data_IF_581978668483
#
_entry.id   IF_581978668483
#
_cell.length_a   1.000
_cell.length_b   1.000
_cell.length_c   1.000
_cell.angle_alpha   90.00
_cell.angle_beta   90.00
_cell.angle_gamma   90.00
#
_symmetry.space_group_name_H-M   'P 1'
#
loop_
_entity.id
_entity.type
_entity.pdbx_description
1 polymer ?
#
# COMPACT_ATOMS: atom_id res chain seq x y z
N UNK A 1 -20.30 59.29 -8.56
CA UNK A 1 -19.43 58.51 -9.54
C UNK A 1 -17.90 58.43 -9.64
N UNK A 2 -16.98 59.39 -9.38
CA UNK A 2 -15.47 59.01 -9.22
C UNK A 2 -15.08 58.54 -7.99
N UNK A 3 -15.81 58.04 -6.98
CA UNK A 3 -15.19 57.63 -5.73
C UNK A 3 -15.84 56.22 -5.98
N UNK A 4 -17.20 55.83 -6.66
CA UNK A 4 -17.05 54.67 -6.96
C UNK A 4 -15.87 53.87 -7.87
N UNK A 5 -15.74 54.24 -8.86
CA UNK A 5 -14.50 54.33 -9.45
C UNK A 5 -13.61 54.15 -9.27
N UNK A 6 -12.86 54.45 -8.37
CA UNK A 6 -11.47 54.88 -7.61
C UNK A 6 -11.82 53.78 -6.64
N UNK A 7 -12.49 53.22 -5.82
CA UNK A 7 -13.13 51.97 -5.19
C UNK A 7 -12.57 50.84 -6.11
N UNK A 8 -13.21 50.95 -7.25
CA UNK A 8 -13.45 49.80 -8.21
C UNK A 8 -11.85 49.22 -8.70
N UNK A 9 -11.23 50.10 -9.22
CA UNK A 9 -9.95 50.46 -9.66
C UNK A 9 -8.92 50.03 -8.51
N UNK A 10 -9.15 50.29 -7.37
CA UNK A 10 -8.01 50.16 -6.44
C UNK A 10 -8.36 48.59 -6.11
N UNK A 11 -9.99 48.13 -6.21
CA UNK A 11 -10.04 46.76 -5.68
C UNK A 11 -9.29 45.92 -7.17
N UNK A 12 -9.39 46.71 -7.96
CA UNK A 12 -8.78 45.57 -9.21
C UNK A 12 -7.53 45.80 -9.16
N UNK A 13 -6.45 46.57 -8.59
CA UNK A 13 -5.01 46.44 -8.62
C UNK A 13 -5.13 45.27 -7.31
N UNK A 14 -5.79 45.27 -6.63
CA UNK A 14 -5.43 44.56 -5.28
C UNK A 14 -5.49 42.88 -5.68
N UNK A 15 -6.60 43.18 -6.71
CA UNK A 15 -6.59 41.51 -7.55
C UNK A 15 -5.53 41.20 -8.11
N UNK A 16 -5.21 41.93 -9.09
CA UNK A 16 -4.02 41.87 -9.83
C UNK A 16 -3.15 41.86 -9.61
N UNK A 17 -2.61 41.86 -8.29
CA UNK A 17 -1.47 42.36 -7.24
C UNK A 17 -1.57 40.60 -6.66
N UNK A 18 -2.81 39.89 -5.73
CA UNK A 18 -3.03 38.79 -5.78
C UNK A 18 -2.78 38.39 -6.22
N UNK A 19 -3.43 38.07 -7.68
CA UNK A 19 -3.11 37.28 -9.07
C UNK A 19 -2.14 37.18 -9.53
N UNK A 20 -1.04 38.28 -9.09
CA UNK A 20 0.19 38.10 -9.25
C UNK A 20 1.00 37.27 -8.25
N UNK A 21 0.41 37.67 -7.11
CA UNK A 21 1.76 36.53 -6.17
C UNK A 21 1.28 35.37 -6.40
N UNK A 22 -0.21 34.79 -6.54
CA UNK A 22 -0.77 33.47 -7.35
C UNK A 22 0.41 32.87 -8.55
N UNK A 23 1.46 33.51 -9.16
CA UNK A 23 1.61 33.39 -10.61
C UNK A 23 3.42 33.84 -10.38
N UNK A 24 3.97 33.39 -9.30
CA UNK A 24 5.40 33.04 -8.93
C UNK A 24 5.99 31.60 -9.31
N UNK A 25 6.96 31.48 -10.57
CA UNK A 25 7.25 30.29 -10.74
C UNK A 25 8.74 30.71 -10.30
N UNK A 26 9.43 30.01 -9.35
CA UNK A 26 10.97 30.01 -9.23
C UNK A 26 12.06 30.85 -8.85
N UNK A 27 12.69 30.56 -8.07
CA UNK A 27 14.15 31.43 -7.83
C UNK A 27 13.45 32.61 -6.73
N UNK A 28 13.35 32.13 -5.53
CA UNK A 28 14.57 32.26 -4.18
C UNK A 28 15.34 31.51 -5.03
N UNK A 29 16.41 31.79 -4.98
CA UNK A 29 17.83 31.22 -4.36
C UNK A 29 17.10 31.56 -2.82
N UNK A 30 16.60 30.47 -2.42
CA UNK A 30 16.79 29.75 -1.45
C UNK A 30 18.15 28.85 -1.20
N UNK A 31 19.53 29.44 -1.36
CA UNK A 31 20.64 28.38 -0.92
C UNK A 31 19.94 27.39 -0.48
N UNK A 32 19.89 26.29 -0.78
CA UNK A 32 19.14 25.34 -0.55
C UNK A 32 19.93 25.21 1.05
N UNK A 33 19.86 24.74 2.20
CA UNK A 33 20.76 24.85 3.28
C UNK A 33 21.29 23.61 2.99
N UNK A 34 22.99 23.71 2.87
CA UNK A 34 23.56 22.93 2.71
C UNK A 34 22.99 21.48 3.66
N UNK A 35 22.13 21.60 4.43
CA UNK A 35 22.04 20.73 5.56
C UNK A 35 20.55 20.15 5.73
N UNK A 36 19.57 20.51 4.50
CA UNK A 36 18.17 20.00 4.64
C UNK A 36 17.85 18.03 4.53
N UNK A 37 17.10 17.94 4.81
CA UNK A 37 16.44 16.55 4.63
C UNK A 37 15.36 16.60 3.56
N UNK A 38 15.55 15.62 2.76
CA UNK A 38 13.87 15.67 1.91
C UNK A 38 13.81 14.09 2.16
N UNK A 39 12.30 14.57 2.73
CA UNK A 39 11.39 13.07 2.98
C UNK A 39 10.57 12.82 1.76
N UNK A 40 10.44 11.46 1.61
CA UNK A 40 9.74 10.95 0.81
C UNK A 40 8.85 9.94 1.68
N UNK A 41 7.40 9.81 1.69
CA UNK A 41 7.05 8.62 2.18
C UNK A 41 5.75 8.41 1.10
N UNK A 42 5.99 6.60 0.64
CA UNK A 42 5.08 6.32 0.17
C UNK A 42 4.09 5.62 1.11
N UNK A 43 3.03 5.81 1.51
CA UNK A 43 1.80 4.37 2.02
C UNK A 43 1.12 4.05 1.38
N UNK A 44 0.76 2.32 1.32
CA UNK A 44 -0.05 1.88 1.08
C UNK A 44 -1.41 0.87 2.12
N UNK A 45 -2.30 1.54 1.77
CA UNK A 45 -3.09 0.55 2.84
C UNK A 45 -3.31 -0.96 2.16
N UNK A 46 -4.65 -1.61 2.53
CA UNK A 46 -4.97 -2.78 1.64
C UNK A 46 -5.77 -2.47 0.37
N UNK A 47 -5.72 -1.67 -0.11
CA UNK A 47 -6.11 -0.89 -1.10
C UNK A 47 -5.30 -0.82 -2.54
N UNK A 48 -5.83 -1.30 -3.66
CA UNK A 48 -4.90 -1.16 -4.83
C UNK A 48 -5.30 -0.34 -5.76
N UNK A 49 -4.61 0.44 -6.72
CA UNK A 49 -3.38 1.25 -7.02
C UNK A 49 -3.82 2.77 -7.09
N UNK A 50 -2.58 2.91 -7.34
CA UNK A 50 -2.21 4.09 -8.29
C UNK A 50 -0.72 3.81 -8.62
N UNK A 51 -0.42 3.58 -9.93
CA UNK A 51 1.03 3.21 -10.74
C UNK A 51 1.35 4.71 -10.98
N UNK A 52 2.74 4.80 -10.76
CA UNK A 52 3.46 6.01 -10.34
C UNK A 52 3.51 7.51 -10.86
N UNK A 53 4.21 7.73 -9.30
CA UNK A 53 4.89 8.88 -9.99
C UNK A 53 6.61 8.85 -10.27
N UNK A 54 6.91 9.07 -11.43
CA UNK A 54 8.48 9.88 -12.39
C UNK A 54 9.72 8.36 -11.14
N UNK A 55 9.65 7.61 -11.93
CA UNK A 55 11.06 7.38 -12.11
C UNK A 55 12.07 7.90 -11.55
N UNK A 56 13.00 7.18 -10.00
CA UNK A 56 13.56 5.91 -10.62
C UNK A 56 12.97 4.80 -9.65
N UNK A 57 13.06 3.74 -10.96
CA UNK A 57 11.77 2.60 -10.65
C UNK A 57 12.38 1.54 -9.76
N UNK A 58 11.89 1.86 -8.64
CA UNK A 58 11.72 0.52 -7.70
C UNK A 58 11.19 0.84 -6.33
N UNK A 59 11.09 2.18 -5.68
CA UNK A 59 10.24 2.50 -4.74
C UNK A 59 9.20 1.68 -4.17
N UNK A 60 9.04 0.74 -3.83
CA UNK A 60 8.01 -0.49 -3.39
C UNK A 60 8.20 -0.57 -1.85
N UNK A 61 6.89 1.06 -1.88
CA UNK A 61 6.80 0.91 -0.17
C UNK A 61 8.14 1.86 0.96
N UNK A 62 8.61 2.95 0.92
CA UNK A 62 10.24 3.05 1.24
C UNK A 62 9.81 4.82 1.87
N UNK A 63 10.15 4.76 2.49
CA UNK A 63 10.22 6.05 3.36
C UNK A 63 11.84 6.24 2.78
N UNK A 64 11.93 7.04 1.75
CA UNK A 64 13.30 8.35 1.35
C UNK A 64 13.68 9.25 2.55
N UNK A 65 14.62 9.34 2.93
CA UNK A 65 14.63 10.38 3.85
C UNK A 65 16.29 10.61 3.03
N UNK A 66 16.51 12.42 2.25
CA UNK A 66 17.52 12.68 1.54
C UNK A 66 17.71 11.45 0.34
N UNK A 67 19.31 10.98 0.44
CA UNK A 67 19.65 10.04 -0.50
C UNK A 67 19.45 8.28 0.20
N UNK A 68 19.17 8.61 1.58
CA UNK A 68 18.80 7.16 1.88
C UNK A 68 17.48 6.48 1.59
N UNK A 69 17.22 5.37 1.25
CA UNK A 69 15.74 5.00 1.20
C UNK A 69 16.15 3.80 2.01
N UNK A 70 15.14 3.65 3.21
CA UNK A 70 15.06 3.17 4.22
C UNK A 70 13.50 2.29 3.88
N UNK A 71 14.23 0.93 3.03
CA UNK A 71 13.57 0.00 2.28
C UNK A 71 13.24 -1.36 3.23
N UNK A 72 11.89 -2.03 3.27
CA UNK A 72 11.85 -3.20 4.08
C UNK A 72 12.70 -4.42 3.61
N UNK A 73 12.97 -4.99 4.20
CA UNK A 73 13.58 -6.69 3.79
C UNK A 73 12.34 -7.00 3.37
N UNK A 74 12.69 -8.10 2.28
CA UNK A 74 11.84 -8.84 1.50
C UNK A 74 10.52 -9.33 1.88
N UNK A 75 10.97 -9.79 3.01
CA UNK A 75 9.19 -10.47 3.71
C UNK A 75 8.93 -9.72 5.36
N UNK A 76 8.96 -8.73 5.38
CA UNK A 76 8.77 -7.61 6.20
C UNK A 76 7.20 -7.34 6.29
N UNK A 77 6.41 -7.85 7.57
CA UNK A 77 5.22 -8.05 7.32
C UNK A 77 4.07 -6.53 7.09
N UNK A 78 3.18 -6.74 6.93
CA UNK A 78 2.27 -5.25 6.93
C UNK A 78 2.28 -4.95 8.14
N UNK A 79 1.91 -3.28 8.34
CA UNK A 79 2.11 -2.82 9.24
C UNK A 79 1.87 -1.18 9.23
N UNK A 80 2.68 -0.42 10.24
CA UNK A 80 3.36 0.97 10.16
C UNK A 80 4.85 1.10 10.19
N UNK A 81 5.37 1.59 9.22
CA UNK A 81 6.67 1.38 9.65
C UNK A 81 6.75 3.10 9.68
N UNK A 82 7.99 3.02 10.70
CA UNK A 82 8.12 4.61 11.44
C UNK A 82 9.71 4.47 11.32
N UNK A 83 10.11 5.72 11.24
CA UNK A 83 11.06 6.20 11.14
C UNK A 83 11.69 7.30 12.11
N UNK A 84 12.74 7.75 13.00
CA UNK A 84 12.74 8.66 13.62
C UNK A 84 13.98 9.25 13.46
N UNK A 85 14.21 10.51 13.34
CA UNK A 85 15.54 11.40 13.36
C UNK A 85 15.68 12.42 14.69
N UNK A 86 17.07 12.62 14.45
CA UNK A 86 17.50 13.33 15.84
C UNK A 86 17.73 14.53 15.45
N UNK A 87 17.89 15.85 16.10
CA UNK A 87 17.67 16.94 15.34
C UNK A 87 18.58 17.26 14.84
N UNK A 88 19.85 16.24 14.60
CA UNK A 88 21.02 16.46 13.44
C UNK A 88 20.25 15.57 12.71
N UNK A 89 19.42 15.40 12.17
CA UNK A 89 18.92 15.03 10.82
C UNK A 89 19.32 13.22 10.59
N UNK A 90 19.83 12.85 11.65
CA UNK A 90 20.62 11.20 11.60
C UNK A 90 19.65 10.63 12.07
N UNK A 91 19.18 9.62 11.46
CA UNK A 91 18.56 7.99 11.60
C UNK A 91 18.82 8.04 13.43
N UNK A 92 18.01 7.85 14.07
CA UNK A 92 17.99 7.53 15.31
C UNK A 92 17.14 5.77 15.57
N UNK A 93 16.37 6.20 14.81
CA UNK A 93 15.72 4.16 15.11
C UNK A 93 14.87 4.01 13.60
N UNK A 94 14.45 2.81 13.32
CA UNK A 94 13.90 2.78 12.33
C UNK A 94 12.97 1.34 12.84
N UNK A 95 11.81 0.90 12.61
CA UNK A 95 11.10 -0.16 12.73
C UNK A 95 9.82 -0.09 11.67
N UNK A 96 9.52 -2.05 11.96
CA UNK A 96 7.80 -2.06 11.32
C UNK A 96 6.86 -2.67 12.59
N UNK A 97 5.75 -2.24 12.46
CA UNK A 97 4.93 -2.10 13.33
C UNK A 97 3.70 -3.08 12.65
N UNK A 98 3.56 -4.06 12.87
CA UNK A 98 2.41 -5.20 12.36
C UNK A 98 1.71 -5.33 12.73
N UNK A 99 0.97 -4.22 13.12
CA UNK A 99 -0.59 -3.38 14.25
C UNK A 99 -1.95 -4.59 13.66
N UNK A 100 -1.94 -5.23 12.35
CA UNK A 100 -2.88 -6.20 11.89
C UNK A 100 -2.35 -7.75 12.71
N UNK A 101 -1.55 -8.00 13.10
CA UNK A 101 -0.96 -9.59 13.38
C UNK A 101 -1.02 -9.99 15.04
N UNK A 102 -0.57 -9.04 15.66
CA UNK A 102 -0.80 -8.76 17.16
C UNK A 102 -1.18 -8.08 17.95
N UNK A 103 -1.74 -7.98 19.52
CA UNK A 103 -1.94 -6.62 20.30
C UNK A 103 -0.48 -6.46 20.59
N UNK A 104 0.47 -7.20 20.73
CA UNK A 104 2.06 -6.62 21.02
C UNK A 104 2.58 -5.85 20.24
N UNK A 105 2.13 -6.06 19.01
CA UNK A 105 2.76 -5.18 17.76
C UNK A 105 1.97 -3.62 17.81
N UNK A 106 0.69 -3.85 18.45
CA UNK A 106 -0.14 -2.49 18.92
C UNK A 106 0.56 -1.56 20.24
N UNK A 107 0.59 -2.44 20.88
CA UNK A 107 1.88 -1.98 22.17
C UNK A 107 3.18 -1.55 21.69
N UNK A 108 3.98 -2.46 21.20
CA UNK A 108 5.21 -1.77 20.58
C UNK A 108 4.97 -0.55 19.89
N UNK A 109 4.23 -0.28 19.29
CA UNK A 109 3.31 1.13 18.11
C UNK A 109 3.99 2.24 19.30
N UNK A 110 2.47 2.13 20.45
CA UNK A 110 2.43 2.85 21.49
C UNK A 110 3.73 3.31 21.98
N UNK A 111 4.64 2.22 22.59
CA UNK A 111 5.75 2.79 23.32
C UNK A 111 6.82 3.02 22.36
N UNK A 112 6.64 3.07 21.58
CA UNK A 112 8.02 3.38 20.42
C UNK A 112 7.34 4.66 20.69
N UNK A 113 5.97 5.45 20.19
CA UNK A 113 5.91 6.61 20.00
C UNK A 113 6.21 7.46 21.30
N UNK A 114 5.70 7.03 22.39
CA UNK A 114 6.19 7.82 23.63
C UNK A 114 7.70 7.62 24.19
N UNK A 115 8.05 6.77 23.51
CA UNK A 115 9.68 6.67 23.67
C UNK A 115 10.63 8.00 22.98
N UNK A 116 9.80 8.73 21.92
CA UNK A 116 10.66 9.69 21.37
C UNK A 116 11.34 10.61 22.31
N UNK A 117 12.64 10.73 21.99
CA UNK A 117 13.70 12.03 22.20
C UNK A 117 13.16 13.20 21.74
N UNK A 118 13.49 14.13 22.40
CA UNK A 118 12.93 15.45 22.54
C UNK A 118 14.62 16.43 22.17
N UNK A 119 14.31 17.25 20.96
CA UNK A 119 13.31 17.01 19.76
C UNK A 119 13.71 16.09 18.98
N UNK A 120 13.25 15.22 18.11
CA UNK A 120 13.17 14.91 17.36
C UNK A 120 12.21 14.55 16.16
N UNK A 121 12.77 14.21 14.73
CA UNK A 121 11.27 14.19 13.79
C UNK A 121 11.09 12.52 13.76
N UNK A 122 9.60 12.32 13.70
CA UNK A 122 9.21 10.99 13.04
C UNK A 122 8.20 10.98 12.04
N UNK A 123 8.55 10.14 11.48
CA UNK A 123 7.83 10.10 9.66
C UNK A 123 7.14 8.13 10.10
N UNK A 124 5.71 8.35 9.48
CA UNK A 124 5.21 7.17 9.48
C UNK A 124 4.75 6.88 8.15
N UNK A 125 4.65 5.50 7.51
CA UNK A 125 3.85 5.35 6.87
C UNK A 125 2.99 4.02 6.54
N UNK A 126 2.03 3.46 6.67
CA UNK A 126 1.45 2.45 6.18
C UNK A 126 1.58 1.76 5.30
N UNK A 127 1.47 0.14 5.21
CA UNK A 127 1.89 -1.07 4.14
C UNK A 127 1.37 -2.42 4.82
N UNK A 128 0.64 -1.96 3.63
CA UNK A 128 -0.80 -3.15 3.47
C UNK A 128 -2.32 -2.95 4.91
N UNK A 129 -2.13 -3.63 5.61
CA UNK A 129 -3.12 -4.12 6.86
C UNK A 129 -2.91 -3.21 8.05
N UNK A 130 -3.21 -2.12 8.11
CA UNK A 130 -3.30 -1.47 9.75
C UNK A 130 -4.31 -1.43 10.70
N UNK A 131 -5.45 -2.14 10.29
CA UNK A 131 -6.10 -1.99 11.18
C UNK A 131 -5.99 -3.22 12.29
N UNK A 132 -6.48 -2.53 14.04
CA UNK A 132 -6.77 -2.88 14.58
C UNK A 132 -7.65 -4.38 14.90
N UNK A 133 -7.18 -5.31 15.66
CA UNK A 133 -7.85 -6.29 16.18
C UNK A 133 -9.26 -6.21 16.93
N UNK A 134 -9.20 -5.29 17.91
CA UNK A 134 -9.54 -5.29 18.72
C UNK A 134 -10.21 -3.77 18.62
N UNK A 135 -11.58 -3.69 19.70
CA UNK A 135 -11.98 -2.00 20.22
C UNK A 135 -11.45 -1.45 20.83
N UNK A 136 -10.88 -2.14 21.87
CA UNK A 136 -9.36 -1.34 22.58
C UNK A 136 -8.32 -1.15 22.22
N UNK A 137 -7.68 -1.71 20.79
CA UNK A 137 -6.46 -1.47 20.18
C UNK A 137 -7.12 -0.18 19.26
N UNK A 138 -8.26 -0.11 18.84
CA UNK A 138 -9.22 0.80 17.86
C UNK A 138 -8.65 2.27 18.50
N UNK A 139 -9.06 2.36 20.24
CA UNK A 139 -9.34 3.53 21.00
C UNK A 139 -7.44 3.54 21.51
N UNK A 140 -6.38 2.77 21.59
CA UNK A 140 -6.08 2.95 21.60
C UNK A 140 -5.05 3.73 20.71
N UNK A 141 -4.71 3.21 19.58
CA UNK A 141 -4.67 3.95 18.38
C UNK A 141 -5.16 5.12 17.85
N UNK A 142 -6.41 5.14 18.18
CA UNK A 142 -6.78 6.54 18.29
C UNK A 142 -6.11 7.58 18.91
N UNK A 143 -5.90 7.11 19.78
CA UNK A 143 -5.43 8.07 21.01
C UNK A 143 -3.68 8.53 20.27
N UNK A 144 -2.92 7.29 20.48
CA UNK A 144 -1.82 7.73 19.14
C UNK A 144 -1.98 9.18 18.17
N UNK A 145 -2.97 8.60 17.32
CA UNK A 145 -3.27 10.00 16.53
C UNK A 145 -3.75 10.89 17.03
N UNK A 146 -4.51 11.14 18.22
CA UNK A 146 -4.83 12.66 18.74
C UNK A 146 -3.50 13.27 19.75
N UNK A 147 -2.65 11.79 19.85
CA UNK A 147 -1.59 12.46 20.72
C UNK A 147 -0.03 13.00 19.92
N UNK A 148 -0.48 12.75 18.21
CA UNK A 148 0.53 12.98 17.23
C UNK A 148 0.24 14.27 16.94
N UNK A 149 -1.31 14.58 17.08
CA UNK A 149 -2.46 15.71 16.37
C UNK A 149 -2.68 15.43 14.90
N UNK A 150 -2.66 14.36 14.64
CA UNK A 150 -2.92 13.52 12.95
C UNK A 150 -4.32 13.94 13.49
N UNK A 151 -4.97 14.30 11.88
CA UNK A 151 -6.06 14.25 11.46
C UNK A 151 -7.05 13.73 10.72
N UNK A 152 -6.17 12.40 9.90
CA UNK A 152 -6.83 11.34 9.94
C UNK A 152 -7.04 10.29 10.55
N UNK A 153 -7.67 9.40 10.41
CA UNK A 153 -8.07 8.03 11.38
C UNK A 153 -7.84 6.84 10.94
N UNK A 154 -6.53 6.89 10.60
CA UNK A 154 -5.73 5.72 9.53
C UNK A 154 -6.33 4.22 10.44
N UNK A 155 -6.07 3.78 11.52
CA UNK A 155 -6.68 2.58 11.91
C UNK A 155 -7.97 2.66 12.55
N UNK A 156 -9.32 2.76 11.76
CA UNK A 156 -10.47 3.25 11.54
C UNK A 156 -10.56 1.45 11.14
N UNK A 157 -12.15 0.90 10.57
CA UNK A 157 -12.76 0.34 10.09
C UNK A 157 -12.33 0.03 9.12
N UNK A 158 -12.45 1.24 7.93
CA UNK A 158 -12.27 1.56 6.76
C UNK A 158 -10.71 1.52 6.78
N UNK A 159 -10.11 1.01 5.71
CA UNK A 159 -8.97 0.38 5.67
C UNK A 159 -8.35 1.92 4.34
N UNK A 160 -7.11 2.25 5.02
CA UNK A 160 -7.16 3.80 3.97
C UNK A 160 -5.22 3.37 4.34
N UNK A 161 -4.61 4.10 3.14
CA UNK A 161 -3.04 4.59 2.86
C UNK A 161 -2.91 5.75 3.61
N UNK A 162 -1.93 5.92 4.54
CA UNK A 162 -1.50 7.09 5.20
C UNK A 162 -0.53 7.16 5.50
N UNK A 163 -0.02 8.35 5.23
CA UNK A 163 1.82 9.06 5.72
C UNK A 163 1.61 9.84 6.42
N UNK A 164 2.56 9.91 7.53
CA UNK A 164 2.76 11.03 8.59
C UNK A 164 4.12 11.17 8.73
N UNK A 165 4.30 13.06 9.34
CA UNK A 165 5.75 13.33 9.29
C UNK A 165 5.26 14.44 10.40
N UNK A 166 5.87 14.30 11.37
CA UNK A 166 5.67 14.71 12.94
C UNK A 166 7.29 15.02 13.67
N UNK A 167 6.98 16.59 14.07
CA UNK A 167 7.99 16.90 15.13
C UNK A 167 7.78 16.86 16.52
N UNK A 168 8.88 15.76 17.64
CA UNK A 168 8.67 16.00 19.01
C UNK A 168 8.90 16.85 19.60
N UNK A 169 8.46 17.77 19.98
CA UNK A 169 8.97 18.85 21.16
C UNK A 169 8.70 18.71 22.50
N UNK A 170 9.18 19.74 23.69
CA UNK A 170 8.95 20.07 24.93
C UNK A 170 7.38 19.92 25.20
N UNK A 171 6.94 20.80 24.23
CA UNK A 171 4.85 20.91 24.53
C UNK A 171 4.21 19.69 23.89
N UNK A 172 4.77 18.78 23.16
CA UNK A 172 4.03 17.53 22.71
C UNK A 172 4.77 17.24 21.77
N UNK A 173 3.78 16.55 20.52
CA UNK A 173 4.10 16.31 18.85
C UNK A 173 3.48 17.29 18.42
N UNK A 174 4.09 18.00 17.31
CA UNK A 174 3.19 18.89 16.47
C UNK A 174 3.47 17.88 14.88
N UNK A 175 2.41 17.82 14.07
CA UNK A 175 2.15 17.50 13.00
C UNK A 175 2.88 18.28 11.64
N UNK A 176 3.84 17.91 10.91
CA UNK A 176 4.49 18.86 10.45
C UNK A 176 3.70 18.81 8.68
N UNK A 177 3.39 16.91 8.34
CA UNK A 177 2.69 16.83 7.18
C UNK A 177 1.93 15.81 7.39
N UNK A 178 0.68 15.39 6.64
CA UNK A 178 -0.10 14.59 6.90
C UNK A 178 -0.95 14.09 5.11
N UNK A 179 -0.64 12.60 4.66
CA UNK A 179 -1.15 12.25 3.66
C UNK A 179 -2.17 11.10 3.98
N UNK A 180 -3.77 11.34 3.15
CA UNK A 180 -4.23 9.71 3.73
C UNK A 180 -5.45 9.62 2.18
N UNK A 181 -5.37 8.09 2.77
CA UNK A 181 -6.86 7.93 1.28
C UNK A 181 -7.39 6.30 1.38
N UNK A 182 -8.18 6.93 1.71
CA UNK A 182 -9.56 5.61 1.45
C UNK A 182 -9.28 4.46 0.03
N UNK A 183 -8.80 5.35 -0.78
CA UNK A 183 -8.87 4.71 -2.27
C UNK A 183 -7.82 4.75 -3.01
N UNK A 184 -7.11 5.13 -2.65
CA UNK A 184 -5.69 4.91 -3.13
C UNK A 184 -4.14 4.87 -2.37
N UNK A 185 -3.25 4.35 -2.94
CA UNK A 185 -1.75 4.87 -2.20
C UNK A 185 -1.52 6.05 -1.86
N UNK A 186 -1.12 6.83 -1.40
CA UNK A 186 -0.54 8.27 -0.83
C UNK A 186 1.40 7.99 -1.02
N UNK A 187 1.11 10.06 -1.40
CA UNK A 187 2.60 9.74 -1.20
C UNK A 187 3.22 10.99 -0.80
N UNK A 188 3.94 11.57 0.33
CA UNK A 188 3.87 12.24 1.30
C UNK A 188 5.33 12.68 0.75
N UNK A 189 5.96 14.09 0.46
CA UNK A 189 6.89 14.96 -0.21
C UNK A 189 7.22 16.30 0.93
N UNK A 190 8.15 16.09 1.82
CA UNK A 190 8.56 17.03 2.76
C UNK A 190 10.04 17.50 3.12
N UNK A 191 10.24 18.51 3.11
CA UNK A 191 11.97 18.40 3.17
C UNK A 191 11.66 19.39 4.99
N UNK A 192 12.89 18.96 5.51
CA UNK A 192 12.98 19.43 6.82
C UNK A 192 14.44 19.89 6.91
N UNK A 193 14.44 20.64 7.64
CA UNK A 193 16.15 21.29 7.54
C UNK A 193 15.95 21.48 9.39
N UNK A 194 16.90 21.37 10.35
CA UNK A 194 17.42 20.85 11.81
C UNK A 194 16.81 22.12 12.90
N UNK A 195 16.20 23.24 12.24
CA UNK A 195 15.72 23.99 13.36
C UNK A 195 14.39 23.59 13.85
N UNK A 196 14.46 22.68 14.27
CA UNK A 196 13.39 21.94 14.68
C UNK A 196 12.09 22.63 15.26
N UNK A 197 12.63 23.36 16.40
CA UNK A 197 11.84 24.27 17.88
C UNK A 197 10.91 25.18 16.46
N UNK A 198 11.03 25.78 15.32
CA UNK A 198 10.63 26.54 14.82
C UNK A 198 9.33 26.02 14.17
N UNK A 199 9.05 24.69 13.74
CA UNK A 199 7.69 24.27 13.39
C UNK A 199 6.71 23.86 13.60
N UNK A 200 6.66 25.15 14.82
CA UNK A 200 5.49 24.63 15.30
C UNK A 200 4.08 25.07 14.88
N UNK A 201 4.60 26.29 13.88
CA UNK A 201 3.12 27.07 13.15
C UNK A 201 3.39 26.39 11.69
N UNK A 202 4.05 25.46 11.70
CA UNK A 202 4.26 24.75 9.99
C UNK A 202 3.54 23.37 9.79
N UNK A 203 2.50 23.75 9.01
CA UNK A 203 1.67 22.38 8.24
C UNK A 203 1.39 22.36 7.23
N UNK A 204 1.89 21.23 6.34
CA UNK A 204 1.56 20.74 4.84
C UNK A 204 0.71 19.87 4.57
N UNK A 205 -0.77 20.15 4.10
CA UNK A 205 -1.29 18.82 3.60
C UNK A 205 -1.09 18.44 2.11
N UNK A 206 -0.72 17.12 2.04
CA UNK A 206 -0.53 16.58 0.75
C UNK A 206 -1.74 16.38 0.24
N UNK A 207 -2.28 16.32 -0.59
CA UNK A 207 -3.73 15.27 -1.54
C UNK A 207 -2.88 14.68 -2.45
N UNK A 208 -2.56 13.31 -2.87
CA UNK A 208 -2.41 13.07 -3.96
C UNK A 208 -3.29 12.64 -4.61
N UNK A 209 -3.94 12.92 -5.19
CA UNK A 209 -5.06 12.41 -6.11
C UNK A 209 -4.38 11.21 -7.42
N UNK A 210 -4.68 10.29 -7.46
CA UNK A 210 -4.27 8.87 -8.13
C UNK A 210 -4.37 9.51 -9.43
N UNK A 211 -4.01 9.22 -10.40
CA UNK A 211 -4.22 8.91 -12.23
C UNK A 211 -5.96 8.94 -12.76
N UNK A 212 -6.07 9.18 -13.00
CA UNK A 212 -7.63 9.24 -13.79
C UNK A 212 -7.41 7.98 -15.11
N UNK A 213 -7.17 6.93 -15.01
CA UNK A 213 -6.75 5.90 -15.68
C UNK A 213 -7.37 4.41 -15.76
N UNK A 214 -6.94 3.41 -16.52
CA UNK A 214 -7.29 2.29 -16.65
C UNK A 214 -6.18 1.79 -15.20
N UNK A 215 -6.74 1.30 -14.40
CA UNK A 215 -6.02 0.75 -13.48
C UNK A 215 -5.56 -0.61 -13.85
N UNK A 216 -4.39 -1.43 -13.40
CA UNK A 216 -3.95 -2.65 -13.14
C UNK A 216 -3.02 -3.21 -12.37
N UNK A 217 -3.30 -3.98 -11.36
CA UNK A 217 -2.80 -4.29 -10.41
C UNK A 217 -2.12 -6.12 -10.71
N UNK A 218 -0.96 -5.89 -10.58
CA UNK A 218 -0.57 -7.38 -10.39
C UNK A 218 -0.37 -8.04 -8.87
N UNK A 219 -1.23 -8.88 -8.57
CA UNK A 219 -1.43 -9.92 -7.38
C UNK A 219 -0.58 -10.20 -6.73
N UNK A 220 0.83 -10.63 -7.61
CA UNK A 220 2.28 -10.91 -7.67
C UNK A 220 2.95 -10.12 -6.66
N UNK A 221 3.12 -8.90 -6.88
CA UNK A 221 3.15 -7.81 -5.99
C UNK A 221 2.98 -7.46 -5.03
N UNK A 222 1.65 -7.88 -4.64
CA UNK A 222 1.19 -8.05 -3.79
C UNK A 222 0.87 -8.87 -2.37
N UNK A 223 1.65 -9.81 -3.04
CA UNK A 223 1.57 -11.05 -1.74
C UNK A 223 2.30 -11.11 -0.35
N UNK A 224 2.78 -9.54 -0.37
CA UNK A 224 3.63 -9.46 1.29
C UNK A 224 2.21 -9.09 2.14
N UNK A 225 1.22 -8.88 1.50
CA UNK A 225 -0.21 -8.10 1.90
C UNK A 225 -1.50 -8.90 2.36
N UNK A 226 -0.75 -10.28 1.41
CA UNK A 226 -1.72 -11.44 1.88
C UNK A 226 -1.73 -12.52 2.75
N UNK A 227 -3.07 -12.41 3.39
CA UNK A 227 -2.60 -13.64 4.78
C UNK A 227 -2.68 -15.12 3.74
N UNK A 228 -1.78 -15.87 3.88
CA UNK A 228 -1.40 -16.87 3.55
C UNK A 228 -1.77 -18.34 4.49
N UNK A 229 -2.35 -19.09 4.53
CA UNK A 229 -2.12 -20.37 5.10
C UNK A 229 -1.22 -21.29 4.85
N UNK A 230 -0.64 -21.38 5.53
CA UNK A 230 1.42 -21.55 5.81
C UNK A 230 1.88 -21.54 4.51
N UNK A 231 3.44 -22.27 4.59
CA UNK A 231 4.35 -22.58 3.49
C UNK A 231 4.13 -22.99 2.07
N UNK A 232 2.78 -23.28 1.86
CA UNK A 232 2.33 -24.04 0.76
C UNK A 232 2.58 -22.78 -0.58
N UNK A 233 2.45 -21.70 -0.59
CA UNK A 233 2.58 -20.47 -0.80
C UNK A 233 3.33 -19.91 -1.46
N UNK A 234 3.83 -19.74 -2.75
CA UNK A 234 5.21 -18.86 -2.82
C UNK A 234 5.23 -18.51 -4.30
N UNK A 235 6.46 -17.58 -4.34
CA UNK A 235 6.81 -16.58 -5.52
C UNK A 235 7.08 -17.99 -6.80
N UNK A 236 6.80 -17.79 -8.06
CA UNK A 236 7.58 -18.76 -8.95
C UNK A 236 7.77 -17.99 -10.26
N UNK A 237 9.34 -17.80 -10.29
CA UNK A 237 9.74 -17.03 -11.68
C UNK A 237 10.09 -18.39 -13.02
N UNK A 238 9.50 -19.45 -12.65
CA UNK A 238 9.52 -20.40 -13.35
C UNK A 238 8.35 -20.97 -14.95
N UNK A 239 7.16 -20.42 -13.88
CA UNK A 239 6.23 -20.40 -14.95
C UNK A 239 6.13 -19.85 -16.65
N UNK A 240 6.04 -20.87 -17.58
CA UNK A 240 6.28 -21.06 -18.83
C UNK A 240 4.79 -20.98 -19.44
N UNK A 241 4.21 -19.34 -19.88
CA UNK A 241 2.87 -19.66 -21.00
C UNK A 241 3.25 -19.23 -22.12
N UNK A 242 2.88 -20.20 -22.51
CA UNK A 242 3.23 -19.94 -24.67
C UNK A 242 4.52 -20.06 -25.06
N UNK A 243 5.35 -20.68 -23.88
CA UNK A 243 7.15 -20.40 -24.25
C UNK A 243 7.64 -19.00 -23.76
N UNK A 244 7.18 -18.04 -22.80
CA UNK A 244 7.53 -17.02 -22.35
C UNK A 244 7.38 -17.23 -20.97
N UNK A 245 8.75 -17.07 -20.43
CA UNK A 245 9.06 -17.10 -18.49
C UNK A 245 8.05 -15.90 -17.92
N UNK A 246 7.21 -16.25 -17.29
CA UNK A 246 6.46 -15.60 -16.45
C UNK A 246 6.01 -16.10 -14.88
N UNK A 247 6.64 -14.58 -14.10
CA UNK A 247 6.26 -14.51 -12.81
C UNK A 247 5.01 -15.55 -12.50
N UNK A 248 4.33 -15.73 -11.25
CA UNK A 248 3.60 -16.52 -10.98
C UNK A 248 3.33 -16.86 -9.73
N UNK A 249 2.00 -17.37 -8.64
CA UNK A 249 2.10 -17.63 -7.31
C UNK A 249 1.91 -19.19 -7.59
N UNK A 250 2.90 -19.91 -6.99
CA UNK A 250 2.62 -21.08 -6.96
C UNK A 250 2.05 -21.80 -5.57
N UNK A 251 1.13 -22.27 -5.95
CA UNK A 251 0.10 -23.09 -4.49
C UNK A 251 0.63 -24.52 -4.60
N UNK A 252 1.43 -25.11 -3.21
CA UNK A 252 2.01 -26.56 -3.13
C UNK A 252 1.37 -27.30 -2.00
N UNK A 253 0.00 -27.99 -2.25
CA UNK A 253 -0.50 -28.47 -0.64
C UNK A 253 0.58 -29.30 0.03
N UNK A 254 0.32 -29.47 1.62
CA UNK A 254 1.26 -30.45 1.95
C UNK A 254 0.79 -31.48 2.20
N UNK A 255 0.31 -32.80 1.92
CA UNK A 255 0.05 -33.93 2.09
C UNK A 255 -0.46 -34.59 0.60
N UNK A 256 -0.96 -35.56 1.31
CA UNK A 256 -1.44 -36.78 0.08
C UNK A 256 -3.36 -36.22 0.43
N UNK A 257 -3.77 -35.97 1.00
CA UNK A 257 -5.05 -35.57 1.04
C UNK A 257 -5.43 -33.98 0.45
N UNK A 258 -6.78 -34.43 -0.03
CA UNK A 258 -7.34 -32.52 -0.78
C UNK A 258 -7.27 -31.55 0.76
N UNK A 259 -6.03 -31.05 -0.12
CA UNK A 259 -5.93 -29.99 1.04
C UNK A 259 -6.31 -28.77 0.16
N UNK A 260 -6.90 -27.59 0.56
CA UNK A 260 -7.30 -26.29 0.28
C UNK A 260 -6.14 -25.40 0.53
N UNK A 261 -5.74 -24.48 -0.61
CA UNK A 261 -4.22 -23.75 -0.01
C UNK A 261 -4.93 -22.83 -0.40
N UNK A 262 -5.10 -21.25 0.28
CA UNK A 262 -5.78 -20.33 -0.20
C UNK A 262 -4.98 -18.36 0.28
N UNK A 263 -4.99 -17.85 -0.52
CA UNK A 263 -4.12 -16.56 -0.27
C UNK A 263 -5.23 -15.55 -0.11
N UNK A 264 -5.38 -15.26 0.31
CA UNK A 264 -6.12 -13.91 0.79
C UNK A 264 -5.98 -12.36 1.05
N UNK A 265 -6.56 -11.67 0.31
CA UNK A 265 -6.08 -10.07 0.68
C UNK A 265 -7.81 -9.71 0.68
N UNK A 266 -7.70 -9.45 2.24
CA UNK A 266 -8.77 -8.56 3.41
C UNK A 266 -9.06 -7.63 2.56
N UNK A 267 -10.06 -6.52 2.46
CA UNK A 267 -10.44 -5.38 2.46
C UNK A 267 -10.12 -4.77 1.17
N UNK A 268 -9.71 -5.12 -0.04
CA UNK A 268 -9.22 -5.16 -1.48
C UNK A 268 -10.62 -4.05 -2.21
N UNK A 269 -10.25 -2.98 -1.92
CA UNK A 269 -11.13 -1.86 -3.02
C UNK A 269 -11.38 -1.97 -4.44
N UNK A 270 -12.59 -2.38 -5.55
CA UNK A 270 -13.24 -2.95 -6.22
C UNK A 270 -12.84 -1.82 -7.82
N UNK A 271 -12.52 -0.60 -8.14
CA UNK A 271 -13.28 0.66 -8.98
C UNK A 271 -14.44 0.09 -9.79
N UNK A 272 -14.57 1.29 -10.50
CA UNK A 272 -15.60 1.04 -11.37
C UNK A 272 -15.52 -0.09 -12.58
N UNK A 273 -15.98 -0.84 -13.14
CA UNK A 273 -15.88 -1.52 -14.10
C UNK A 273 -14.70 -2.76 -13.68
N UNK A 274 -14.54 -3.72 -12.44
CA UNK A 274 -14.18 -4.31 -11.67
C UNK A 274 -13.98 -5.82 -12.84
N UNK A 275 -12.60 -6.37 -13.06
CA UNK A 275 -12.40 -7.69 -14.01
C UNK A 275 -10.93 -8.41 -13.09
N UNK A 276 -10.95 -9.91 -12.86
CA UNK A 276 -10.21 -10.49 -12.46
C UNK A 276 -9.10 -11.28 -14.01
N UNK A 277 -8.15 -11.40 -14.02
CA UNK A 277 -6.93 -12.53 -15.35
C UNK A 277 -5.98 -13.00 -14.41
N UNK A 278 -5.98 -14.27 -14.93
CA UNK A 278 -4.66 -14.75 -14.48
C UNK A 278 -4.51 -15.64 -15.82
N UNK A 279 -3.66 -16.65 -15.45
CA UNK A 279 -3.56 -17.77 -16.38
C UNK A 279 -3.34 -18.83 -14.84
N UNK A 280 -3.84 -20.03 -15.68
CA UNK A 280 -3.87 -21.40 -14.92
C UNK A 280 -3.15 -22.50 -14.90
N UNK A 281 -2.32 -23.26 -14.30
CA UNK A 281 -1.82 -24.49 -15.05
C UNK A 281 -0.77 -24.84 -14.35
N UNK A 282 0.18 -26.05 -14.77
CA UNK A 282 1.20 -26.98 -13.83
C UNK A 282 2.60 -26.45 -14.31
N UNK A 283 3.64 -26.03 -13.46
CA UNK A 283 5.33 -25.93 -14.25
C UNK A 283 5.31 -27.02 -15.30
N UNK A 284 5.14 -28.31 -15.48
CA UNK A 284 5.49 -28.56 -15.94
C UNK A 284 4.62 -29.58 -16.68
N UNK A 285 4.28 -30.24 -17.74
CA UNK A 285 3.74 -31.38 -17.93
C UNK A 285 3.71 -32.91 -17.76
N UNK A 286 2.62 -33.37 -17.06
CA UNK A 286 2.63 -34.86 -16.93
C UNK A 286 1.94 -35.86 -17.86
N UNK A 287 2.19 -37.08 -17.53
CA UNK A 287 0.98 -38.39 -17.76
C UNK A 287 -0.19 -37.57 -17.70
N UNK A 288 -0.90 -37.87 -19.08
CA UNK A 288 -2.42 -37.34 -18.89
C UNK A 288 -3.80 -38.44 -17.47
N UNK A 289 -4.39 -37.18 -16.76
CA UNK A 289 -4.59 -37.44 -15.71
C UNK A 289 -3.78 -37.68 -14.09
N UNK A 290 -2.61 -37.59 -14.21
CA UNK A 290 -1.94 -37.49 -12.96
C UNK A 290 -1.81 -36.65 -11.69
N UNK A 291 -2.41 -35.17 -12.55
CA UNK A 291 -2.34 -34.04 -11.34
C UNK A 291 -3.64 -32.88 -11.59
N UNK A 292 -4.43 -32.97 -11.48
CA UNK A 292 -5.63 -31.84 -11.35
C UNK A 292 -5.60 -31.16 -10.48
N UNK A 293 -6.60 -29.46 -10.38
CA UNK A 293 -6.51 -28.93 -9.49
C UNK A 293 -8.07 -28.10 -10.04
N UNK A 294 -8.43 -27.96 -9.03
CA UNK A 294 -9.64 -27.19 -8.81
C UNK A 294 -9.32 -25.48 -8.58
N UNK A 295 -9.31 -24.46 -9.36
CA UNK A 295 -9.45 -23.55 -9.36
C UNK A 295 -10.11 -22.46 -8.41
N UNK A 296 -10.28 -21.83 -7.57
CA UNK A 296 -11.26 -20.68 -6.77
C UNK A 296 -11.18 -19.39 -6.78
N UNK A 297 -11.97 -18.41 -7.37
CA UNK A 297 -12.21 -17.24 -7.40
C UNK A 297 -13.05 -16.78 -6.46
N UNK A 298 -12.77 -16.11 -4.88
CA UNK A 298 -13.42 -15.81 -4.00
C UNK A 298 -14.01 -14.99 -3.50
N UNK A 299 -15.33 -14.10 -3.28
CA UNK A 299 -15.13 -12.64 -2.95
C UNK A 299 -16.06 -12.73 -1.59
N UNK A 300 -15.43 -12.60 -0.51
CA UNK A 300 -16.55 -12.57 0.78
C UNK A 300 -17.32 -13.89 1.13
N UNK A 301 -16.07 -14.77 1.10
CA UNK A 301 -16.42 -16.22 1.30
C UNK A 301 -17.52 -16.83 -0.12
N UNK A 302 -18.15 -15.88 -0.61
CA UNK A 302 -18.59 -16.69 -1.67
C UNK A 302 -17.97 -16.73 -2.97
N UNK A 303 -17.94 -18.13 -3.92
CA UNK A 303 -17.27 -18.86 -4.73
C UNK A 303 -18.02 -18.13 -5.86
N UNK A 304 -17.20 -17.49 -6.48
CA UNK A 304 -17.16 -16.50 -7.76
C UNK A 304 -17.24 -17.07 -9.40
N UNK A 305 -15.94 -17.28 -9.44
CA UNK A 305 -15.89 -18.51 -10.36
C UNK A 305 -15.26 -19.33 -9.70
N UNK A 306 -15.21 -20.52 -10.59
CA UNK A 306 -14.12 -22.15 -10.44
C UNK A 306 -13.46 -22.68 -11.74
N UNK A 307 -12.18 -22.67 -12.03
CA UNK A 307 -12.01 -23.36 -13.04
C UNK A 307 -11.16 -24.47 -12.64
N UNK A 308 -11.19 -25.82 -13.09
CA UNK A 308 -10.70 -27.18 -12.76
C UNK A 308 -9.34 -26.84 -14.52
N UNK A 309 -8.16 -27.36 -13.90
CA UNK A 309 -7.18 -27.36 -15.01
C UNK A 309 -6.19 -28.89 -14.24
N UNK A 310 -6.07 -29.68 -15.62
CA UNK A 310 -5.28 -30.64 -15.78
C UNK A 310 -3.85 -30.45 -16.39
N UNK A 311 -3.16 -31.52 -16.10
CA UNK A 311 -2.13 -31.60 -16.50
C UNK A 311 -1.02 -31.35 -17.78
N UNK A 312 -2.37 -31.77 -19.00
CA UNK A 312 -2.75 -31.41 -20.42
C UNK A 312 -3.12 -30.55 -20.52
N UNK A 313 -3.70 -29.83 -20.13
CA UNK A 313 -4.41 -28.43 -20.65
C UNK A 313 -3.44 -27.13 -20.68
N UNK A 314 -2.29 -27.45 -21.00
CA UNK A 314 -1.83 -26.11 -20.67
C UNK A 314 -1.86 -25.29 -20.09
N UNK A 315 -1.31 -23.91 -20.08
CA UNK A 315 -1.47 -22.77 -19.57
C UNK A 315 -2.80 -21.98 -19.74
N UNK A 316 -4.02 -21.82 -19.15
CA UNK A 316 -5.02 -21.39 -19.39
C UNK A 316 -5.23 -20.18 -19.05
N UNK A 317 -6.11 -19.13 -20.00
CA UNK A 317 -6.28 -18.18 -19.22
C UNK A 317 -7.60 -17.72 -18.69
N UNK A 318 -7.50 -17.56 -17.98
CA UNK A 318 -9.00 -17.21 -16.76
C UNK A 318 -9.31 -15.77 -16.74
N UNK A 319 -10.08 -15.30 -17.17
CA UNK A 319 -10.70 -14.04 -16.89
C UNK A 319 -12.32 -14.25 -16.08
N UNK A 320 -12.48 -13.45 -15.22
CA UNK A 320 -13.58 -13.48 -14.11
C UNK A 320 -14.10 -11.88 -14.22
N UNK A 321 -15.53 -11.81 -14.17
CA UNK A 321 -16.10 -10.27 -14.71
C UNK A 321 -16.29 -10.09 -13.15
N UNK A 322 -15.59 -9.36 -12.30
CA UNK A 322 -16.34 -8.43 -10.99
C UNK A 322 -16.99 -7.31 -11.03
N UNK A 323 -18.23 -6.96 -12.22
CA UNK A 323 -18.23 -5.51 -12.22
C UNK A 323 -19.57 -5.58 -11.37
N UNK A 324 -19.89 -6.42 -10.38
CA UNK A 324 -21.05 -6.62 -9.51
C UNK A 324 -20.87 -5.89 -8.14
N UNK A 325 -19.29 -6.28 -8.31
CA UNK A 325 -18.87 -5.91 -6.54
C UNK A 325 -17.97 -4.11 -6.96
N UNK A 326 -18.10 -3.05 -8.12
CA UNK A 326 -17.74 -2.45 -8.60
C UNK A 326 -18.05 -1.29 -7.37
N UNK A 327 -16.95 -0.64 -7.08
CA UNK A 327 -17.03 0.67 -5.82
C UNK A 327 -17.01 -0.43 -4.70
N UNK A 328 -17.04 -1.48 -4.34
CA UNK A 328 -16.79 -2.12 -2.86
C UNK A 328 -15.85 -2.83 -2.37
N UNK A 329 -15.66 -2.81 -0.87
CA UNK A 329 -14.16 -3.36 -0.31
C UNK A 329 -15.05 -4.60 0.00
N UNK A 330 -13.94 -5.32 -0.56
CA UNK A 330 -14.22 -6.70 -0.47
C UNK A 330 -12.94 -7.90 0.15
N UNK A 331 -13.06 -8.76 0.87
CA UNK A 331 -12.16 -10.03 1.07
C UNK A 331 -12.22 -11.14 -0.73
N UNK A 332 -10.64 -10.88 -1.19
CA UNK A 332 -10.53 -11.34 -2.41
C UNK A 332 -9.75 -12.83 -1.59
N UNK A 333 -10.23 -13.79 -2.26
CA UNK A 333 -9.27 -15.24 -1.84
C UNK A 333 -9.38 -16.05 -3.11
N UNK A 334 -8.38 -15.71 -3.51
CA UNK A 334 -7.78 -17.28 -4.49
C UNK A 334 -7.21 -18.84 -3.64
N UNK A 335 -7.82 -19.65 -4.01
CA UNK A 335 -7.76 -21.05 -3.70
C UNK A 335 -7.79 -21.95 -4.47
N UNK A 336 -7.28 -22.65 -4.31
CA UNK A 336 -6.22 -24.06 -5.31
C UNK A 336 -6.59 -25.68 -3.89
N UNK A 337 -7.31 -26.16 -4.84
CA UNK A 337 -7.59 -27.56 -4.19
C UNK A 337 -7.04 -28.21 -5.38
N UNK A 338 -5.88 -29.38 -4.77
CA UNK A 338 -5.32 -30.38 -5.82
C UNK A 338 -5.88 -31.75 -5.83
N UNK A 339 -6.23 -32.65 -6.63
CA UNK A 339 -5.74 -34.10 -6.36
C UNK A 339 -5.20 -34.79 -7.02
N UNK A 340 -3.99 -35.86 -6.74
CA UNK A 340 -3.53 -36.92 -7.01
C UNK A 340 -4.49 -37.66 -7.37
N UNK A 341 -3.84 -38.23 -8.42
CA UNK A 341 -3.75 -39.97 -9.24
C UNK A 341 -2.84 -40.63 -8.57
N UNK A 342 -1.58 -40.46 -8.26
CA UNK A 342 -0.47 -41.47 -8.23
C UNK A 342 0.44 -40.17 -7.10
N UNK A 343 1.19 -41.06 -6.37
CA UNK A 343 1.85 -40.63 -5.24
C UNK A 343 2.96 -39.78 -5.51
N UNK A 344 3.36 -39.91 -6.71
CA UNK A 344 4.67 -39.34 -7.00
C UNK A 344 5.10 -37.53 -7.57
N UNK A 345 4.64 -37.15 -7.00
CA UNK A 345 4.74 -35.43 -6.81
C UNK A 345 4.07 -34.78 -6.15
N UNK A 346 4.56 -33.88 -5.93
CA UNK A 346 3.94 -32.60 -4.93
C UNK A 346 3.41 -31.42 -6.09
N UNK A 347 2.15 -31.90 -5.68
CA UNK A 347 0.78 -30.54 -6.45
C UNK A 347 1.10 -29.63 -6.63
N UNK A 348 1.62 -29.03 -7.77
CA UNK A 348 1.91 -27.08 -7.52
C UNK A 348 0.79 -27.27 -8.84
N UNK A 349 -0.20 -25.84 -8.57
CA UNK A 349 -0.78 -25.12 -9.40
C UNK A 349 -0.04 -24.07 -9.53
N UNK A 350 -0.28 -23.72 -10.76
CA UNK A 350 0.34 -21.78 -11.02
C UNK A 350 -0.96 -20.81 -11.43
N UNK A 351 -0.42 -20.04 -10.39
CA UNK A 351 -1.61 -18.99 -10.99
C UNK A 351 -0.48 -17.87 -11.40
N UNK A 352 -0.70 -17.64 -13.24
CA UNK A 352 0.11 -16.84 -13.83
C UNK A 352 -0.20 -15.45 -14.23
N UNK A 353 0.84 -14.73 -13.63
CA UNK A 353 0.05 -13.16 -13.59
C UNK A 353 -0.91 -12.68 -13.04
N UNK A 354 -1.37 -13.29 -12.06
CA UNK A 354 -2.73 -12.73 -11.15
C UNK A 354 -2.93 -11.17 -11.15
N UNK A 355 -4.02 -10.71 -12.04
CA UNK A 355 -4.00 -9.55 -12.34
C UNK A 355 -5.50 -9.02 -11.93
N UNK A 356 -5.46 -7.70 -11.44
CA UNK A 356 -7.10 -7.05 -11.10
C UNK A 356 -6.98 -5.59 -12.11
N UNK A 357 -8.17 -5.31 -12.46
CA UNK A 357 -7.96 -4.26 -14.01
C UNK A 357 -9.66 -3.63 -13.71
N UNK A 358 -9.57 -2.07 -13.48
CA UNK A 358 -10.38 -1.50 -14.04
C UNK A 358 -10.17 0.09 -14.20
N UNK A 359 -11.62 0.60 -14.48
CA UNK A 359 -11.29 2.08 -14.79
C UNK A 359 -11.18 2.31 -16.35
N UNK A 360 -11.45 1.18 -17.09
CA UNK A 360 -11.00 1.51 -18.77
C UNK A 360 -13.00 1.52 -18.74
N UNK A 361 -13.08 2.41 -20.42
CA UNK A 361 -14.03 1.76 -21.23
C UNK A 361 -13.84 0.70 -21.96
N UNK A 362 -14.51 0.00 -22.17
CA UNK A 362 -14.28 -1.27 -22.96
C UNK A 362 -14.04 -0.98 -23.95
#
# INVERSE_FOLDING_TARGET
MGRVLAMSIGLLVITLLLRASEKLPTESQLSRPETGLDIVVSARGPLLPPRVLLDRSGLYEAIVAGERILVEEEDAPSGIRAASFGSDLEITDYSNFPLSSSVQATEAFVDWIAARAIPSICILGSSGRIQPLSEEEETRLARVCEQLGAQARPFGSTPASWAYIGVRLASGWVPLAEAYSEKTGVVLLFTVAPQLERYRDHRGEFLVEGPHGPQVVELERELPYAEMQASAVGLSLDGRAGGIQRAGLIFRPQGAQEEAVSMVWKAVRLGTGAYFQTYLGFPDRGPRGSRSATCELRIDDRLIASREVDDTSGWVRWPVDLRSFSNSVVRLELRARTRLASAEGRPAVLWGEPRLHWGGKR
#
